data_IF_577484360322
#
_entry.id   IF_577484360322
#
_cell.length_a   1.000
_cell.length_b   1.000
_cell.length_c   1.000
_cell.angle_alpha   90.00
_cell.angle_beta   90.00
_cell.angle_gamma   90.00
#
_symmetry.space_group_name_H-M   'P 1'
#
loop_
_entity.id
_entity.type
_entity.pdbx_description
1 polymer ?
#
# COMPACT_ATOMS: atom_id res chain seq x y z
N UNK A 1 -14.07 23.66 36.37
CA UNK A 1 -13.13 25.07 35.96
C UNK A 1 -11.83 24.06 35.88
N UNK A 2 -11.10 22.86 36.87
CA UNK A 2 -10.08 22.26 36.49
C UNK A 2 -9.74 21.56 35.28
N UNK A 3 -11.19 20.36 35.44
CA UNK A 3 -11.16 19.89 33.97
C UNK A 3 -11.18 20.32 32.67
N UNK A 4 -11.48 21.61 32.28
CA UNK A 4 -11.69 22.44 31.33
C UNK A 4 -9.89 23.17 30.65
N UNK A 5 -9.39 23.68 31.91
CA UNK A 5 -7.29 23.87 31.76
C UNK A 5 -7.20 22.73 31.65
N UNK A 6 -7.18 21.15 32.12
CA UNK A 6 -6.35 20.45 31.26
C UNK A 6 -7.40 19.95 30.05
N UNK A 7 -8.16 20.39 29.00
CA UNK A 7 -8.72 20.32 28.25
C UNK A 7 -7.82 21.02 27.17
N UNK A 8 -7.66 22.75 27.71
CA UNK A 8 -7.21 23.64 26.80
C UNK A 8 -5.85 23.41 26.73
N UNK A 9 -5.18 23.06 27.88
CA UNK A 9 -3.66 22.75 27.70
C UNK A 9 -3.27 21.45 27.12
N UNK A 10 -3.89 20.58 27.22
CA UNK A 10 -3.97 19.14 26.22
C UNK A 10 -4.53 19.73 24.54
N UNK A 11 -5.20 20.93 24.21
CA UNK A 11 -5.13 21.04 22.81
C UNK A 11 -4.70 22.15 22.38
N UNK A 12 -3.72 22.51 23.72
CA UNK A 12 -2.49 23.87 23.08
C UNK A 12 -0.88 23.01 22.94
N UNK A 13 -1.11 21.31 23.42
CA UNK A 13 0.35 20.92 23.08
C UNK A 13 0.49 19.90 22.00
N UNK A 14 -0.31 20.03 20.64
CA UNK A 14 -0.22 19.80 19.73
C UNK A 14 0.99 19.83 18.50
N UNK A 15 1.45 18.95 17.28
CA UNK A 15 1.89 19.15 16.61
C UNK A 15 0.81 19.43 15.44
N UNK A 16 1.01 20.74 14.64
CA UNK A 16 -0.27 20.92 13.92
C UNK A 16 0.80 20.77 12.04
N UNK A 17 0.47 19.65 11.05
CA UNK A 17 0.56 19.41 9.62
C UNK A 17 -0.29 19.47 9.09
N UNK A 18 -0.18 20.11 7.53
CA UNK A 18 -0.59 20.80 6.53
C UNK A 18 -0.86 19.23 5.84
N UNK A 19 -2.21 18.82 5.74
CA UNK A 19 -2.54 18.02 4.70
C UNK A 19 -3.18 18.02 3.41
N UNK A 20 -3.03 18.23 2.33
CA UNK A 20 -3.75 18.64 1.64
C UNK A 20 -5.12 18.11 1.12
N UNK A 21 -5.36 17.07 1.83
CA UNK A 21 -6.44 16.12 1.36
C UNK A 21 -7.73 16.62 2.93
N UNK A 22 -6.83 16.37 4.19
CA UNK A 22 -7.70 17.07 5.37
C UNK A 22 -7.27 17.81 5.81
N UNK A 23 -7.09 19.31 5.07
CA UNK A 23 -6.30 20.09 5.78
C UNK A 23 -5.54 20.33 7.32
N UNK A 24 -6.31 20.59 8.43
CA UNK A 24 -5.08 20.19 9.72
C UNK A 24 -4.74 18.76 10.11
N UNK A 25 -3.68 18.81 10.34
CA UNK A 25 -4.08 17.21 11.46
C UNK A 25 -3.72 17.44 12.37
N UNK A 26 -3.63 17.39 13.39
CA UNK A 26 -3.34 17.53 15.04
C UNK A 26 -2.61 16.27 15.33
N UNK A 27 -1.78 16.14 15.65
CA UNK A 27 -0.65 15.07 16.09
C UNK A 27 -0.76 15.41 17.72
N UNK A 28 -1.33 14.57 18.86
CA UNK A 28 -0.76 15.02 19.87
C UNK A 28 0.87 14.71 20.22
N UNK A 29 1.38 15.69 21.51
CA UNK A 29 2.95 15.24 21.89
C UNK A 29 2.36 13.81 22.90
N UNK A 30 3.77 13.75 22.97
CA UNK A 30 4.07 12.40 23.51
C UNK A 30 4.21 11.17 22.71
N UNK A 31 3.80 9.52 22.90
CA UNK A 31 3.67 9.01 21.95
C UNK A 31 3.92 9.08 20.21
N UNK A 32 2.40 9.42 20.34
CA UNK A 32 2.10 9.50 18.85
C UNK A 32 2.70 10.31 18.06
N UNK A 33 3.48 11.80 18.79
CA UNK A 33 4.33 12.60 17.87
C UNK A 33 5.87 12.14 17.94
N UNK A 34 6.34 11.38 18.96
CA UNK A 34 7.62 10.38 18.94
C UNK A 34 7.71 9.62 18.22
N UNK A 35 6.57 8.61 17.79
CA UNK A 35 6.35 8.34 16.53
C UNK A 35 6.50 8.43 15.12
N UNK A 36 5.82 9.46 15.24
CA UNK A 36 5.45 10.47 13.53
C UNK A 36 7.27 10.76 13.55
N UNK A 37 7.85 11.22 14.37
CA UNK A 37 9.75 11.90 14.56
C UNK A 37 10.46 10.44 14.41
N UNK A 38 10.31 9.60 14.28
CA UNK A 38 11.26 8.35 14.49
C UNK A 38 12.10 8.52 13.21
N UNK A 39 13.22 7.90 12.84
CA UNK A 39 13.95 7.90 11.67
C UNK A 39 12.77 6.63 10.73
N UNK A 40 12.33 5.76 11.49
CA UNK A 40 12.08 4.29 10.27
C UNK A 40 10.27 4.96 10.06
N UNK A 41 10.08 5.55 10.64
CA UNK A 41 8.75 6.58 10.33
C UNK A 41 8.70 7.30 9.24
N UNK A 42 10.24 8.77 9.81
CA UNK A 42 10.51 9.04 8.19
C UNK A 42 10.98 8.75 6.95
N UNK A 43 11.26 7.66 7.29
CA UNK A 43 11.79 6.88 6.03
C UNK A 43 10.45 6.90 5.07
N UNK A 44 9.10 6.53 5.45
CA UNK A 44 8.18 6.84 4.55
C UNK A 44 7.78 7.85 3.66
N UNK A 45 8.80 9.23 3.87
CA UNK A 45 9.08 10.31 2.76
C UNK A 45 9.18 10.29 2.03
N UNK A 46 10.34 8.84 2.30
CA UNK A 46 11.37 9.18 0.86
C UNK A 46 10.72 7.56 -0.17
N UNK A 47 9.18 7.39 0.38
CA UNK A 47 8.98 5.97 -0.48
C UNK A 47 7.11 6.65 -0.85
N UNK A 48 6.81 6.45 -2.21
CA UNK A 48 6.17 6.81 -2.76
C UNK A 48 4.88 5.95 -2.39
N UNK A 49 3.62 6.82 -2.19
CA UNK A 49 2.45 5.44 -1.91
C UNK A 49 1.93 4.57 -3.48
N UNK A 50 2.17 5.38 -4.86
CA UNK A 50 1.51 4.94 -5.57
C UNK A 50 2.51 3.86 -6.66
N UNK A 51 3.72 4.26 -6.24
CA UNK A 51 5.25 3.82 -6.94
C UNK A 51 5.44 4.17 -8.18
N UNK A 52 5.45 3.60 -9.39
CA UNK A 52 5.57 4.09 -10.60
C UNK A 52 3.74 4.66 -11.28
N UNK A 53 2.28 4.71 -10.63
CA UNK A 53 1.52 5.33 -11.33
C UNK A 53 1.62 6.81 -11.64
N UNK A 54 2.95 7.22 -10.99
CA UNK A 54 3.07 8.92 -11.37
C UNK A 54 3.26 8.97 -12.81
N UNK A 55 3.89 7.82 -13.44
CA UNK A 55 3.88 7.64 -15.29
C UNK A 55 2.60 8.16 -15.60
N UNK A 56 1.59 7.29 -15.36
CA UNK A 56 0.16 7.99 -15.96
C UNK A 56 -0.57 9.19 -15.33
N UNK A 57 -0.49 9.27 -14.38
CA UNK A 57 -0.79 10.74 -12.97
C UNK A 57 0.09 11.55 -12.54
N UNK A 58 0.90 12.53 -13.12
CA UNK A 58 2.09 12.76 -12.89
C UNK A 58 1.77 13.62 -11.63
N UNK A 59 0.35 14.03 -11.17
CA UNK A 59 0.08 14.45 -9.76
C UNK A 59 0.36 13.37 -9.01
N UNK A 60 0.30 11.89 -8.96
CA UNK A 60 0.56 10.94 -8.10
C UNK A 60 1.98 10.84 -7.18
N UNK A 61 2.35 12.05 -6.46
CA UNK A 61 3.79 11.96 -6.22
C UNK A 61 3.73 11.77 -4.57
N UNK A 62 2.07 11.73 -3.75
CA UNK A 62 2.15 11.55 -2.58
C UNK A 62 3.43 10.65 -2.47
N UNK A 63 3.29 10.60 -0.59
CA UNK A 63 4.22 9.48 0.11
C UNK A 63 3.22 9.14 1.05
N UNK A 64 3.95 7.54 1.42
CA UNK A 64 3.47 6.75 2.06
C UNK A 64 3.38 7.49 3.58
N UNK A 65 3.80 7.87 4.28
CA UNK A 65 4.24 9.19 4.88
C UNK A 65 2.76 10.01 5.28
N UNK A 66 2.35 10.77 3.99
CA UNK A 66 1.41 11.13 4.09
C UNK A 66 0.12 10.47 4.29
N UNK A 67 0.20 9.27 3.45
CA UNK A 67 -1.37 8.61 3.62
C UNK A 67 -1.52 8.09 5.22
N UNK A 68 -0.22 7.42 5.91
CA UNK A 68 0.08 7.16 7.54
C UNK A 68 -0.66 8.37 8.28
N UNK A 69 -0.43 9.46 7.94
CA UNK A 69 -1.45 10.56 8.36
C UNK A 69 -2.32 10.69 8.36
N UNK A 70 -2.68 10.72 7.10
CA UNK A 70 -4.23 10.98 6.94
C UNK A 70 -5.15 9.69 6.94
N UNK A 71 -4.58 8.41 7.32
CA UNK A 71 -5.05 7.04 8.22
C UNK A 71 -5.46 7.16 9.69
N UNK A 72 -4.44 8.01 10.42
CA UNK A 72 -3.76 8.56 11.35
C UNK A 72 -5.26 9.65 12.00
N UNK A 73 -5.31 10.53 11.22
CA UNK A 73 -6.46 11.80 10.86
C UNK A 73 -7.71 11.01 10.92
N UNK A 74 -8.07 9.99 10.31
CA UNK A 74 -9.43 9.25 10.29
C UNK A 74 -9.73 8.26 11.21
N UNK A 75 -8.55 7.87 11.85
CA UNK A 75 -8.99 7.20 13.32
C UNK A 75 -9.43 7.92 14.06
N UNK A 76 -8.40 8.88 14.23
CA UNK A 76 -9.02 10.14 15.55
C UNK A 76 -10.86 10.20 15.19
N UNK A 77 -10.83 10.75 14.07
CA UNK A 77 -12.22 10.98 13.32
C UNK A 77 -13.35 9.55 13.74
N UNK A 78 -12.92 8.47 13.70
CA UNK A 78 -13.80 7.19 13.69
C UNK A 78 -13.73 7.38 15.67
N UNK A 79 -12.79 7.11 16.08
CA UNK A 79 -13.25 6.90 17.85
C UNK A 79 -13.64 8.28 18.50
N UNK A 80 -13.80 9.45 18.21
CA UNK A 80 -14.34 10.39 18.14
C UNK A 80 -16.16 9.79 18.04
N UNK A 81 -16.62 9.70 17.14
CA UNK A 81 -17.26 9.21 16.43
C UNK A 81 -17.98 8.21 17.46
N UNK A 82 -17.59 7.13 17.45
CA UNK A 82 -17.78 6.17 18.28
C UNK A 82 -18.01 6.40 20.38
N UNK A 83 -17.16 7.03 20.38
CA UNK A 83 -17.54 7.54 21.92
C UNK A 83 -18.83 8.43 21.76
N UNK A 84 -19.18 9.47 21.23
CA UNK A 84 -20.23 10.18 21.20
C UNK A 84 -21.34 9.19 21.07
N UNK A 85 -21.74 7.66 20.04
CA UNK A 85 -22.63 7.08 20.47
C UNK A 85 -22.61 5.88 21.81
N UNK A 86 -21.44 6.22 22.83
CA UNK A 86 -21.34 5.26 23.99
C UNK A 86 -20.45 4.34 23.94
N UNK A 87 -19.39 4.07 22.40
CA UNK A 87 -18.88 3.31 22.88
C UNK A 87 -17.94 3.74 23.70
N UNK A 88 -17.63 2.81 24.36
CA UNK A 88 -16.45 3.04 25.60
C UNK A 88 -14.75 2.16 25.07
N UNK A 89 -14.60 3.05 24.72
CA UNK A 89 -12.63 3.59 24.58
C UNK A 89 -11.87 4.20 25.51
N UNK A 90 -11.23 3.38 26.12
CA UNK A 90 -9.86 3.65 27.31
C UNK A 90 -9.23 4.96 26.49
N UNK A 91 -8.35 5.75 27.28
CA UNK A 91 -7.58 6.74 26.75
C UNK A 91 -6.23 5.83 26.15
N UNK A 92 -6.06 4.77 26.83
CA UNK A 92 -4.82 3.80 26.44
C UNK A 92 -4.86 3.23 25.23
N UNK A 93 -6.15 2.70 24.67
CA UNK A 93 -6.72 1.64 23.92
C UNK A 93 -6.86 2.91 22.51
N UNK A 94 -7.08 3.59 23.01
CA UNK A 94 -7.47 5.10 21.90
C UNK A 94 -5.97 5.47 21.27
N UNK A 95 -4.79 6.04 22.33
CA UNK A 95 -3.63 6.17 21.89
C UNK A 95 -2.88 5.10 21.03
N UNK A 96 -3.01 3.75 21.47
CA UNK A 96 -2.82 2.44 21.04
C UNK A 96 -3.06 1.86 19.78
N UNK A 97 -4.74 2.08 19.47
CA UNK A 97 -4.89 1.90 17.78
C UNK A 97 -4.54 3.01 17.01
N UNK A 98 -4.57 4.50 17.54
CA UNK A 98 -3.64 5.56 16.48
C UNK A 98 -2.34 5.29 16.35
N UNK A 99 -1.66 4.72 17.58
CA UNK A 99 0.04 4.14 17.34
C UNK A 99 0.17 3.16 15.77
N UNK A 100 -0.91 2.13 16.14
CA UNK A 100 -0.87 1.08 15.21
C UNK A 100 -1.59 1.49 13.93
N UNK A 101 -2.27 2.74 13.69
CA UNK A 101 -2.40 2.82 11.90
C UNK A 101 -1.69 4.07 11.56
N UNK A 102 -0.49 4.62 12.61
CA UNK A 102 0.42 5.21 12.02
C UNK A 102 1.55 4.54 11.80
N UNK A 103 1.71 3.80 11.96
CA UNK A 103 2.98 2.18 11.60
C UNK A 103 2.47 1.27 11.12
N UNK A 104 0.99 1.33 10.88
CA UNK A 104 0.25 -0.21 9.71
C UNK A 104 1.66 -0.78 8.25
N UNK A 105 1.85 0.35 7.56
CA UNK A 105 2.31 0.78 6.36
C UNK A 105 3.59 0.93 6.54
N UNK A 106 4.68 0.45 7.52
CA UNK A 106 6.26 1.42 7.96
C UNK A 106 6.91 0.20 7.18
N UNK A 107 6.33 -1.16 7.08
CA UNK A 107 7.07 -2.53 6.45
C UNK A 107 6.80 -2.22 5.11
N UNK A 108 6.53 -1.66 4.38
CA UNK A 108 6.57 -1.12 2.81
C UNK A 108 7.83 -1.31 1.87
N UNK A 109 8.10 -1.91 1.28
CA UNK A 109 9.03 -1.16 0.19
C UNK A 109 9.39 -0.37 -1.22
N UNK A 110 10.18 0.48 -1.20
CA UNK A 110 10.28 1.22 -2.17
C UNK A 110 9.20 0.26 -3.41
N UNK A 111 8.41 1.09 -4.25
CA UNK A 111 7.98 0.62 -5.63
C UNK A 111 6.91 -0.56 -4.99
N UNK A 112 6.98 -0.48 -3.61
CA UNK A 112 6.00 -1.91 -2.96
C UNK A 112 6.09 -3.29 -3.88
N UNK A 113 5.20 -4.07 -4.34
CA UNK A 113 5.43 -5.29 -4.86
C UNK A 113 6.11 -5.89 -5.91
N UNK A 114 6.69 -5.15 -6.61
CA UNK A 114 7.77 -4.39 -7.31
C UNK A 114 8.87 -5.59 -6.61
N UNK A 115 9.26 -4.45 -5.64
CA UNK A 115 10.99 -5.23 -4.50
C UNK A 115 10.52 -6.55 -3.54
N UNK A 116 9.29 -6.77 -3.39
CA UNK A 116 8.84 -7.81 -2.97
C UNK A 116 8.85 -9.24 -3.64
N UNK A 117 8.43 -8.82 -5.07
CA UNK A 117 8.80 -10.10 -6.36
C UNK A 117 10.04 -10.42 -6.57
N UNK A 118 11.05 -9.08 -6.37
CA UNK A 118 12.19 -9.08 -7.07
C UNK A 118 13.22 -9.40 -6.47
N UNK A 119 13.70 -8.78 -5.51
CA UNK A 119 14.21 -8.81 -4.79
C UNK A 119 14.71 -9.37 -3.37
N UNK A 120 13.31 -9.49 -2.60
CA UNK A 120 12.88 -10.20 -1.62
C UNK A 120 11.92 -11.36 -1.29
N UNK A 121 11.91 -12.49 -0.98
CA UNK A 121 11.17 -13.71 -1.42
C UNK A 121 10.71 -14.12 -0.05
N UNK A 122 9.15 -14.47 -0.20
CA UNK A 122 8.73 -15.39 0.84
C UNK A 122 8.25 -14.39 2.28
N UNK A 123 8.59 -13.22 2.21
CA UNK A 123 8.18 -12.47 3.77
C UNK A 123 7.21 -11.21 3.20
N UNK A 124 6.06 -11.09 3.79
CA UNK A 124 5.19 -9.78 3.50
C UNK A 124 5.45 -8.36 4.00
N UNK A 125 5.44 -7.70 3.61
CA UNK A 125 5.20 -6.11 3.91
C UNK A 125 4.42 -6.09 5.64
N UNK A 126 3.51 -7.03 5.84
CA UNK A 126 2.57 -6.76 7.07
C UNK A 126 3.78 -7.61 8.58
N UNK A 127 4.61 -8.72 7.75
CA UNK A 127 5.75 -8.94 9.20
C UNK A 127 7.01 -8.49 9.37
N UNK A 128 7.31 -7.65 7.87
CA UNK A 128 8.06 -6.54 7.80
C UNK A 128 7.88 -5.39 9.14
N UNK A 129 6.34 -4.68 8.51
CA UNK A 129 6.06 -3.86 9.77
C UNK A 129 5.96 -4.04 11.14
N UNK A 130 5.40 -5.47 11.25
CA UNK A 130 5.61 -6.07 12.59
C UNK A 130 7.44 -6.14 13.37
N UNK A 131 7.80 -6.45 12.53
CA UNK A 131 9.51 -6.70 12.87
C UNK A 131 9.86 -5.15 12.89
N UNK A 132 9.52 -3.68 12.26
CA UNK A 132 10.01 -2.61 12.69
C UNK A 132 9.36 -2.14 13.67
N UNK A 133 7.77 -1.77 14.00
CA UNK A 133 7.22 -1.69 14.98
C UNK A 133 7.93 -2.36 16.27
N UNK A 134 8.22 -3.80 16.55
CA UNK A 134 8.83 -4.08 17.58
C UNK A 134 10.06 -3.62 17.99
N UNK A 135 11.27 -2.66 16.89
CA UNK A 135 12.11 -1.67 16.62
C UNK A 135 12.05 -0.88 17.46
N UNK A 136 11.24 -0.06 17.11
CA UNK A 136 10.72 1.28 17.97
C UNK A 136 10.46 1.14 19.08
N UNK A 137 9.59 -0.25 19.25
CA UNK A 137 8.73 -0.48 20.86
C UNK A 137 9.98 -0.56 21.93
N UNK A 138 11.12 -1.34 21.08
CA UNK A 138 12.20 -1.54 22.07
C UNK A 138 12.91 -0.34 22.05
N UNK A 139 13.08 0.78 21.22
CA UNK A 139 13.75 2.44 21.38
C UNK A 139 12.59 3.08 22.45
N UNK A 140 10.79 2.70 22.79
CA UNK A 140 10.19 3.46 23.29
C UNK A 140 9.91 2.65 24.18
N UNK A 141 10.69 1.85 24.92
CA UNK A 141 10.66 1.16 26.27
C UNK A 141 9.63 0.15 26.52
N UNK A 142 8.88 0.10 25.68
CA UNK A 142 7.48 -1.22 25.18
C UNK A 142 6.11 -0.43 25.48
N UNK A 143 6.35 1.02 25.17
CA UNK A 143 5.21 2.09 25.04
C UNK A 143 4.46 1.66 24.00
N UNK A 144 4.67 0.61 23.13
CA UNK A 144 4.05 0.32 21.89
C UNK A 144 3.18 -1.13 22.19
N UNK A 145 4.04 -1.71 23.27
CA UNK A 145 3.01 -3.51 23.53
C UNK A 145 1.66 -3.34 22.92
N UNK A 146 0.46 -2.45 23.65
CA UNK A 146 -0.65 -2.87 22.88
C UNK A 146 -1.29 -2.24 21.67
N UNK A 147 -0.40 -1.20 21.39
CA UNK A 147 -0.29 -1.06 19.61
C UNK A 147 -0.33 -2.15 18.74
N UNK A 148 0.89 -3.08 19.15
CA UNK A 148 0.86 -3.99 18.80
C UNK A 148 0.27 -5.21 18.69
N UNK A 149 -0.25 -5.32 19.85
CA UNK A 149 -1.48 -6.19 20.16
C UNK A 149 -2.71 -6.58 19.16
N UNK A 150 -3.16 -5.01 19.52
CA UNK A 150 -3.90 -4.46 18.50
C UNK A 150 -3.66 -4.92 16.74
N UNK A 151 -2.63 -3.90 16.34
CA UNK A 151 -2.44 -4.65 15.25
C UNK A 151 -2.55 -5.91 14.81
N UNK A 152 -1.95 -6.84 15.39
CA UNK A 152 -1.85 -8.60 15.20
C UNK A 152 -3.32 -8.85 16.09
N UNK A 153 -4.41 -8.34 15.67
CA UNK A 153 -5.68 -8.52 16.56
C UNK A 153 -5.81 -10.25 17.32
N UNK A 154 -4.71 -9.36 18.55
CA UNK A 154 -4.60 -10.22 19.99
C UNK A 154 -5.38 -9.96 20.80
N UNK A 155 -5.77 -8.39 20.93
CA UNK A 155 -6.68 -7.84 21.57
C UNK A 155 -8.16 -7.89 21.65
N UNK A 156 -8.96 -8.30 23.23
CA UNK A 156 -10.23 -8.52 23.00
C UNK A 156 -11.27 -7.85 21.97
N UNK A 157 -11.19 -6.70 22.03
CA UNK A 157 -11.85 -5.35 21.54
C UNK A 157 -11.71 -5.64 19.93
N UNK A 158 -12.09 -6.66 19.01
CA UNK A 158 -12.10 -6.88 17.52
C UNK A 158 -12.26 -5.39 16.88
N UNK A 159 -12.79 -4.56 17.19
CA UNK A 159 -13.77 -3.92 16.01
C UNK A 159 -11.84 -2.69 15.87
N UNK A 160 -11.08 -2.79 17.02
CA UNK A 160 -9.74 -1.82 16.94
C UNK A 160 -9.18 -2.10 15.99
N UNK A 161 -8.95 -3.81 15.77
CA UNK A 161 -8.11 -4.11 14.66
C UNK A 161 -9.03 -3.59 13.29
N UNK A 162 -10.49 -4.18 13.11
CA UNK A 162 -10.89 -3.60 12.14
C UNK A 162 -11.19 -2.69 11.30
N UNK A 163 -11.05 -1.39 12.35
CA UNK A 163 -10.18 0.02 12.16
C UNK A 163 -9.39 0.41 11.34
N UNK A 164 -8.32 -0.78 11.43
CA UNK A 164 -6.58 -0.60 10.94
C UNK A 164 -6.53 -1.37 9.42
N UNK A 165 -7.29 -2.42 9.78
CA UNK A 165 -7.98 -3.30 8.79
C UNK A 165 -8.58 -4.56 8.91
N UNK A 166 -9.68 -4.44 7.65
CA UNK A 166 -11.08 -4.77 7.51
C UNK A 166 -11.71 -4.76 6.30
N UNK A 167 -12.83 -4.82 5.51
CA UNK A 167 -13.39 -4.09 4.28
C UNK A 167 -13.01 -2.82 4.43
N UNK A 168 -13.71 -2.34 5.84
CA UNK A 168 -14.05 -0.68 5.68
C UNK A 168 -13.52 0.00 7.03
N UNK A 169 -11.87 -0.14 6.70
CA UNK A 169 -10.69 0.81 7.20
C UNK A 169 -10.58 1.82 7.31
N UNK A 170 -9.25 2.30 7.91
CA UNK A 170 -9.41 3.86 7.92
C UNK A 170 -8.31 3.99 6.55
N UNK A 171 -7.37 2.70 6.76
CA UNK A 171 -6.50 2.69 5.45
C UNK A 171 -6.91 2.97 4.28
N UNK A 172 -8.34 1.84 3.86
CA UNK A 172 -8.72 2.10 2.90
C UNK A 172 -9.75 3.39 2.70
N UNK A 173 -10.06 4.07 3.36
CA UNK A 173 -10.98 5.12 3.47
C UNK A 173 -9.81 6.68 2.83
N UNK A 174 -8.64 6.52 3.60
CA UNK A 174 -7.62 7.57 3.53
C UNK A 174 -7.14 7.26 1.98
N UNK A 175 -6.37 6.15 1.85
CA UNK A 175 -5.58 5.85 0.12
C UNK A 175 -6.90 6.41 -1.09
N UNK A 176 -8.23 5.46 -0.72
CA UNK A 176 -9.40 5.95 -1.92
C UNK A 176 -9.35 7.36 -2.14
N UNK A 177 -9.34 8.18 -1.14
CA UNK A 177 -9.44 9.67 -1.39
C UNK A 177 -8.27 10.41 -1.50
N UNK A 178 -7.11 9.82 -0.72
CA UNK A 178 -5.90 10.65 -1.41
C UNK A 178 -5.55 10.37 -2.60
N UNK A 179 -5.37 8.89 -3.15
CA UNK A 179 -5.03 8.56 -4.77
C UNK A 179 -6.15 9.56 -5.51
N UNK A 180 -7.54 9.58 -5.54
CA UNK A 180 -8.53 10.26 -6.35
C UNK A 180 -7.53 12.06 -6.35
N UNK A 181 -7.52 12.26 -5.00
CA UNK A 181 -6.97 13.54 -5.13
C UNK A 181 -5.78 13.76 -5.92
N UNK A 182 -4.74 13.04 -5.55
CA UNK A 182 -3.37 13.17 -6.28
C UNK A 182 -3.54 12.52 -7.73
N UNK A 183 -4.20 11.71 -8.43
CA UNK A 183 -4.44 11.16 -9.47
C UNK A 183 -5.27 12.35 -10.52
N UNK A 184 -6.02 12.86 -9.59
CA UNK A 184 -7.17 13.69 -10.05
C UNK A 184 -8.39 12.53 -10.80
N UNK A 185 -8.41 11.57 -10.30
CA UNK A 185 -9.45 10.49 -10.59
C UNK A 185 -10.59 10.73 -9.75
N UNK A 186 -11.70 11.26 -10.02
CA UNK A 186 -12.41 11.45 -9.55
C UNK A 186 -13.78 10.72 -8.90
N UNK A 187 -13.86 9.78 -9.63
CA UNK A 187 -14.58 8.44 -8.88
C UNK A 187 -14.30 7.79 -7.71
N UNK A 188 -12.41 8.16 -7.36
CA UNK A 188 -12.14 7.73 -5.93
C UNK A 188 -13.02 8.75 -4.82
N UNK A 189 -13.57 9.92 -5.18
CA UNK A 189 -13.73 10.73 -4.28
C UNK A 189 -15.25 9.79 -3.32
N UNK A 190 -14.66 9.52 -2.84
CA UNK A 190 -15.69 8.52 -1.23
C UNK A 190 -15.82 9.57 -0.38
N UNK A 191 -17.40 9.19 0.46
CA UNK A 191 -17.77 10.36 1.11
C UNK A 191 -17.18 9.59 3.03
N UNK A 192 -15.29 9.78 3.07
CA UNK A 192 -15.09 9.09 4.06
C UNK A 192 -15.90 9.66 5.71
N UNK A 193 -16.29 10.86 5.76
CA UNK A 193 -16.15 11.71 6.77
C UNK A 193 -18.02 11.00 7.03
N UNK A 194 -19.04 11.29 5.93
CA UNK A 194 -20.14 10.35 6.39
C UNK A 194 -20.11 9.04 6.64
N UNK A 195 -19.41 8.22 6.30
CA UNK A 195 -19.11 6.92 6.63
C UNK A 195 -18.69 6.54 7.85
N UNK A 196 -17.58 7.45 8.37
CA UNK A 196 -16.98 7.36 9.95
C UNK A 196 -18.54 7.88 10.99
N UNK A 197 -19.10 8.45 10.49
CA UNK A 197 -20.69 9.22 11.15
C UNK A 197 -21.10 7.81 11.28
N UNK A 198 -21.69 6.92 10.33
CA UNK A 198 -22.75 5.85 10.26
C UNK A 198 -21.36 4.53 11.18
N UNK A 199 -20.18 4.47 11.48
CA UNK A 199 -20.04 3.60 12.34
C UNK A 199 -20.24 3.44 13.93
N UNK A 200 -20.22 1.81 13.96
CA UNK A 200 -20.95 1.78 15.18
C UNK A 200 -20.36 0.21 15.35
N UNK A 201 -20.48 -0.16 16.71
CA UNK A 201 -20.39 -1.42 17.47
C UNK A 201 -21.06 -2.22 17.94
N UNK A 202 -20.85 -3.16 17.98
CA UNK A 202 -21.67 -4.42 18.38
C UNK A 202 -21.03 -5.74 18.73
N UNK A 203 -21.29 -6.00 19.78
CA UNK A 203 -20.73 -7.25 20.13
C UNK A 203 -19.27 -7.42 20.05
N UNK A 204 -18.33 -6.04 19.93
CA UNK A 204 -17.27 -6.02 19.91
C UNK A 204 -16.82 -6.05 18.61
N UNK A 205 -18.08 -5.93 17.61
CA UNK A 205 -17.42 -6.03 16.22
C UNK A 205 -18.18 -4.45 15.48
N UNK A 206 -16.92 -4.04 14.40
CA UNK A 206 -17.56 -3.32 13.77
C UNK A 206 -18.97 -3.28 12.93
N UNK A 207 -19.71 -2.39 13.00
CA UNK A 207 -20.86 -2.28 12.28
C UNK A 207 -21.13 -1.05 11.13
N UNK A 208 -22.18 -0.74 10.33
CA UNK A 208 -22.68 0.56 9.91
C UNK A 208 -24.23 0.37 9.96
N UNK A 209 -24.21 1.72 10.29
CA UNK A 209 -25.59 1.87 10.85
C UNK A 209 -26.75 1.87 9.55
N UNK A 210 -27.67 1.47 9.39
CA UNK A 210 -28.52 1.43 8.00
C UNK A 210 -29.11 2.81 7.57
N UNK A 211 -28.59 3.81 8.14
CA UNK A 211 -28.81 5.15 6.99
C UNK A 211 -27.70 5.31 6.32
N UNK A 212 -26.68 4.48 7.00
CA UNK A 212 -24.89 4.63 5.85
C UNK A 212 -25.33 3.64 4.57
N UNK A 213 -25.80 3.10 4.58
CA UNK A 213 -26.30 1.97 3.22
C UNK A 213 -25.33 2.36 1.90
N UNK A 214 -26.03 3.73 1.27
CA UNK A 214 -25.85 4.25 0.02
C UNK A 214 -24.35 4.55 -0.07
N UNK A 215 -24.04 4.63 1.58
CA UNK A 215 -22.41 5.45 1.40
C UNK A 215 -21.62 4.09 1.24
N UNK A 216 -21.53 3.36 2.08
CA UNK A 216 -21.41 1.89 1.46
C UNK A 216 -21.46 1.58 0.14
N UNK A 217 -22.05 1.92 -0.64
CA UNK A 217 -22.45 1.39 -1.91
C UNK A 217 -21.19 1.85 -2.80
N UNK A 218 -21.46 3.25 -2.64
CA UNK A 218 -20.66 4.50 -3.28
C UNK A 218 -19.52 3.72 -2.99
N UNK A 219 -18.72 3.61 -2.15
CA UNK A 219 -17.51 3.49 -1.68
C UNK A 219 -16.58 2.03 -2.69
N UNK A 220 -18.05 1.12 -2.09
CA UNK A 220 -17.26 -0.29 -2.84
C UNK A 220 -17.28 -0.10 -4.35
N UNK A 221 -18.51 0.67 -4.92
CA UNK A 221 -17.99 1.24 -6.30
C UNK A 221 -16.74 1.83 -6.76
N UNK A 222 -16.44 2.89 -5.81
CA UNK A 222 -15.93 4.18 -5.85
C UNK A 222 -14.52 2.88 -6.11
N UNK A 223 -14.41 2.13 -4.74
CA UNK A 223 -12.80 1.00 -4.56
C UNK A 223 -12.64 0.12 -6.01
N UNK A 224 -13.76 -0.11 -6.66
CA UNK A 224 -14.06 -0.65 -8.17
C UNK A 224 -13.01 -0.25 -9.23
N UNK A 225 -13.74 0.93 -9.33
CA UNK A 225 -13.14 2.17 -10.25
C UNK A 225 -11.68 2.63 -10.02
N UNK A 226 -11.51 2.83 -8.78
CA UNK A 226 -10.09 2.94 -8.66
C UNK A 226 -8.85 2.08 -8.82
N UNK A 227 -9.55 0.20 -8.67
CA UNK A 227 -8.56 -0.61 -8.92
C UNK A 227 -8.50 -0.77 -10.11
N UNK A 228 -9.32 -0.45 -11.29
CA UNK A 228 -9.08 -0.49 -12.89
C UNK A 228 -8.41 0.80 -13.29
N UNK A 229 -8.69 2.12 -13.33
CA UNK A 229 -8.34 3.06 -13.99
C UNK A 229 -6.81 3.59 -13.13
N UNK A 230 -6.54 3.34 -12.01
CA UNK A 230 -5.60 3.92 -11.21
C UNK A 230 -4.39 2.20 -10.97
N UNK A 231 -4.91 1.39 -9.97
CA UNK A 231 -3.89 0.83 -9.72
C UNK A 231 -3.80 -0.44 -10.57
N UNK A 232 -4.76 -0.63 -11.27
CA UNK A 232 -4.41 -1.98 -12.21
C UNK A 232 -4.25 -1.36 -14.02
N UNK A 233 -4.21 -0.01 -13.39
CA UNK A 233 -3.54 0.71 -15.51
C UNK A 233 -2.93 -0.20 -15.96
N UNK A 234 -3.21 -0.19 -17.36
CA UNK A 234 -2.14 -1.40 -18.24
C UNK A 234 -0.75 -0.44 -18.50
N UNK A 235 -0.97 0.64 -18.34
CA UNK A 235 0.54 1.35 -18.58
C UNK A 235 1.13 2.05 -16.94
N UNK A 236 0.62 1.54 -16.10
CA UNK A 236 1.21 1.68 -14.71
C UNK A 236 2.07 0.10 -14.80
N UNK A 237 0.86 -0.95 -14.84
CA UNK A 237 1.59 -2.17 -15.20
C UNK A 237 3.10 -2.91 -16.15
N UNK A 238 2.93 -1.89 -17.10
CA UNK A 238 3.76 -1.73 -18.21
C UNK A 238 4.99 -1.21 -17.64
N UNK A 239 5.12 -0.22 -16.71
CA UNK A 239 6.40 0.60 -15.93
C UNK A 239 6.92 -0.66 -15.24
N UNK A 240 5.94 -1.20 -14.32
CA UNK A 240 6.71 -2.20 -13.31
C UNK A 240 7.21 -3.45 -13.91
N UNK A 241 6.54 -3.58 -15.14
CA UNK A 241 7.23 -4.79 -15.54
C UNK A 241 8.58 -4.41 -16.17
N UNK A 242 9.18 -3.42 -16.58
CA UNK A 242 10.12 -2.81 -16.61
C UNK A 242 10.88 -2.71 -15.63
N UNK A 243 10.88 -2.20 -14.64
CA UNK A 243 11.32 -2.04 -13.17
C UNK A 243 11.50 -3.52 -13.07
N UNK A 244 10.78 -4.77 -12.62
CA UNK A 244 10.78 -5.85 -12.22
C UNK A 244 12.03 -6.49 -13.34
N UNK A 245 12.28 -6.22 -15.21
CA UNK A 245 13.12 -6.53 -15.11
C UNK A 245 14.16 -6.25 -15.59
N UNK A 246 14.23 -4.94 -15.33
CA UNK A 246 15.41 -4.46 -14.83
C UNK A 246 16.32 -5.20 -13.58
N UNK A 247 15.43 -5.25 -12.75
CA UNK A 247 15.94 -5.41 -11.29
C UNK A 247 16.47 -7.04 -11.06
N UNK A 248 15.65 -8.25 -11.95
CA UNK A 248 16.25 -9.31 -12.49
C UNK A 248 16.99 -9.39 -12.88
N UNK A 249 17.68 -8.49 -13.83
CA UNK A 249 18.78 -8.49 -14.96
C UNK A 249 19.94 -8.00 -14.10
N UNK A 250 19.79 -6.56 -13.46
CA UNK A 250 20.57 -6.24 -12.59
C UNK A 250 21.53 -7.63 -11.41
N UNK A 251 20.14 -8.65 -10.67
CA UNK A 251 20.90 -9.43 -10.13
C UNK A 251 20.78 -10.78 -10.70
N UNK A 252 21.07 -10.89 -11.83
CA UNK A 252 21.57 -12.07 -12.52
C UNK A 252 23.30 -11.61 -12.71
N UNK A 253 23.27 -10.21 -12.92
CA UNK A 253 24.30 -9.93 -13.45
C UNK A 253 24.79 -9.96 -11.88
N UNK A 254 24.58 -9.15 -10.85
CA UNK A 254 25.57 -9.61 -9.81
C UNK A 254 25.35 -10.77 -8.82
N UNK A 255 24.97 -12.00 -9.36
CA UNK A 255 25.50 -13.31 -9.29
C UNK A 255 26.27 -13.55 -10.18
N UNK A 256 26.49 -13.04 -11.32
CA UNK A 256 27.93 -13.71 -12.13
C UNK A 256 28.98 -12.90 -11.80
N UNK A 257 28.80 -11.88 -10.64
CA UNK A 257 30.09 -11.37 -10.23
C UNK A 257 30.26 -10.07 -10.51
N UNK A 258 29.62 -9.57 -11.80
CA UNK A 258 29.40 -8.44 -12.10
C UNK A 258 29.42 -7.07 -11.56
N UNK A 259 30.34 -6.02 -11.38
CA UNK A 259 30.27 -4.96 -9.96
C UNK A 259 29.73 -3.66 -10.73
N UNK A 260 28.13 -3.93 -10.15
CA UNK A 260 26.92 -3.07 -10.43
C UNK A 260 27.22 -1.72 -9.18
N UNK A 261 27.07 -0.69 -9.94
CA UNK A 261 26.69 0.87 -9.16
C UNK A 261 25.28 0.38 -8.45
N UNK A 262 25.68 0.60 -7.27
CA UNK A 262 24.39 0.61 -6.21
C UNK A 262 24.53 1.40 -4.88
N UNK A 263 23.68 2.02 -4.15
CA UNK A 263 23.73 1.89 -2.61
C UNK A 263 24.35 1.17 -1.70
N UNK A 264 24.75 1.03 -0.63
CA UNK A 264 25.10 0.02 0.33
C UNK A 264 24.26 -0.87 0.26
N UNK A 265 22.27 -0.36 0.82
CA UNK A 265 21.33 -1.37 1.25
C UNK A 265 20.89 -1.94 0.04
N UNK A 266 20.90 -0.81 -1.05
CA UNK A 266 21.08 -2.24 -2.69
C UNK A 266 21.27 -2.96 -3.10
N UNK A 267 22.75 -3.01 -3.15
CA UNK A 267 24.03 -3.90 -2.99
C UNK A 267 23.53 -4.88 -2.49
N UNK A 268 23.59 -4.93 -1.49
CA UNK A 268 22.97 -6.09 0.03
C UNK A 268 22.07 -6.61 -1.00
N UNK A 269 20.78 -6.59 -1.57
CA UNK A 269 19.56 -7.33 -2.28
C UNK A 269 20.27 -7.70 -3.51
N UNK A 270 21.08 -7.35 -4.25
CA UNK A 270 21.63 -7.52 -5.78
C UNK A 270 22.35 -8.95 -5.22
N UNK A 271 23.44 -8.80 -4.80
CA UNK A 271 24.32 -9.75 -4.57
C UNK A 271 24.19 -11.21 -3.76
N UNK A 272 23.20 -11.21 -2.31
CA UNK A 272 22.72 -12.00 -1.24
C UNK A 272 21.14 -12.64 -2.14
N UNK A 273 21.00 -13.96 -1.63
CA UNK A 273 19.64 -14.62 -1.57
C UNK A 273 19.03 -14.03 -0.20
N UNK A 274 17.94 -13.57 -0.52
CA UNK A 274 17.48 -12.97 0.59
C UNK A 274 16.05 -13.58 1.11
N UNK A 275 15.67 -13.92 1.51
CA UNK A 275 14.51 -15.11 2.09
C UNK A 275 13.88 -14.43 3.80
N UNK A 276 12.38 -15.01 3.49
CA UNK A 276 12.12 -14.83 4.79
C UNK A 276 13.09 -15.26 6.08
N UNK A 277 13.71 -16.58 6.01
CA UNK A 277 14.16 -17.04 6.93
C UNK A 277 15.79 -15.93 7.14
N UNK A 278 16.20 -15.31 6.31
CA UNK A 278 17.08 -14.07 6.52
C UNK A 278 16.58 -12.92 7.23
N UNK A 279 15.49 -12.79 7.05
CA UNK A 279 15.04 -11.84 7.84
C UNK A 279 14.73 -11.61 9.81
N UNK A 280 14.37 -13.17 9.62
CA UNK A 280 14.11 -13.86 11.53
C UNK A 280 15.47 -13.80 11.57
N UNK A 281 16.54 -14.05 11.26
CA UNK A 281 17.99 -14.91 11.52
C UNK A 281 18.84 -13.43 11.31
N UNK A 282 18.87 -12.58 10.51
CA UNK A 282 19.85 -11.73 10.54
C UNK A 282 19.39 -10.19 10.59
N UNK A 283 19.99 -9.65 11.53
CA UNK A 283 19.45 -8.12 11.86
C UNK A 283 19.67 -7.54 10.40
N UNK A 284 21.28 -7.92 9.78
CA UNK A 284 21.36 -6.99 8.61
C UNK A 284 20.67 -7.26 7.17
N UNK A 285 19.38 -8.40 7.33
CA UNK A 285 18.55 -8.02 6.44
C UNK A 285 17.80 -6.58 6.81
N UNK A 286 17.13 -6.57 8.08
CA UNK A 286 15.99 -5.63 8.21
C UNK A 286 17.12 -4.10 8.38
N UNK A 287 18.28 -4.25 8.31
CA UNK A 287 19.10 -2.70 8.79
C UNK A 287 19.17 -2.14 7.35
N UNK A 288 19.21 -3.14 6.38
CA UNK A 288 19.80 -2.37 4.99
C UNK A 288 17.98 -2.50 4.35
N UNK A 289 17.14 -3.02 4.44
CA UNK A 289 15.73 -2.80 4.27
C UNK A 289 15.24 -1.56 4.58
N UNK A 290 15.92 -0.86 6.03
CA UNK A 290 15.19 0.30 6.40
C UNK A 290 15.92 1.35 5.73
N UNK A 291 16.87 0.60 5.43
CA UNK A 291 18.12 2.04 4.73
C UNK A 291 17.81 2.41 3.27
N UNK A 292 16.62 1.26 2.71
CA UNK A 292 16.39 0.94 1.52
C UNK A 292 14.95 2.46 1.03
N UNK A 293 15.14 3.24 -0.22
CA UNK A 293 14.28 4.09 0.07
C UNK A 293 14.22 4.45 -1.88
N UNK A 294 12.80 4.83 -2.48
CA UNK A 294 13.08 5.22 -3.96
C UNK A 294 13.89 5.69 -4.30
N UNK A 295 14.93 6.14 -3.91
CA UNK A 295 15.83 6.88 -4.48
C UNK A 295 17.21 6.12 -4.59
N UNK A 296 16.95 4.62 -4.06
CA UNK A 296 18.46 3.84 -4.33
C UNK A 296 18.26 3.64 -5.78
N UNK A 297 17.11 3.17 -5.60
CA UNK A 297 16.73 2.21 -7.06
C UNK A 297 17.12 3.54 -8.21
N UNK A 298 16.23 4.40 -8.26
CA UNK A 298 16.32 5.45 -9.15
C UNK A 298 17.37 5.96 -9.17
N UNK A 299 18.48 5.87 -8.77
CA UNK A 299 20.35 6.42 -8.70
C UNK A 299 20.88 4.71 -9.36
N UNK A 300 20.75 4.23 -9.25
CA UNK A 300 21.21 3.11 -9.76
C UNK A 300 20.25 2.91 -10.87
N UNK A 301 19.58 3.23 -11.87
CA UNK A 301 18.86 2.43 -12.69
C UNK A 301 19.58 4.00 -13.58
N UNK A 302 19.80 5.53 -13.27
CA UNK A 302 20.59 6.46 -13.77
C UNK A 302 21.79 5.71 -14.47
N UNK A 303 22.43 5.34 -13.46
CA UNK A 303 24.03 4.70 -13.63
C UNK A 303 24.19 4.00 -14.88
N UNK A 304 23.03 2.89 -14.57
CA UNK A 304 22.73 1.57 -15.18
C UNK A 304 22.61 1.90 -17.48
N UNK A 305 22.02 2.70 -17.20
CA UNK A 305 21.48 3.03 -18.82
C UNK A 305 22.79 3.04 -19.36
N UNK A 306 24.40 3.36 -18.79
CA UNK A 306 25.63 3.12 -19.48
C UNK A 306 26.20 2.10 -19.52
N UNK A 307 26.05 0.96 -18.71
CA UNK A 307 26.53 -0.04 -18.18
C UNK A 307 26.65 -0.66 -19.59
N UNK A 308 27.65 -1.78 -19.82
CA UNK A 308 27.95 -2.80 -20.92
C UNK A 308 26.90 -3.73 -21.34
N UNK A 309 25.76 -4.54 -20.43
CA UNK A 309 25.16 -5.38 -20.27
C UNK A 309 23.89 -4.48 -21.38
N UNK A 310 23.74 -5.05 -22.34
CA UNK A 310 22.60 -4.28 -23.82
C UNK A 310 21.37 -4.39 -22.91
N UNK A 311 20.94 -5.18 -22.31
CA UNK A 311 19.44 -5.88 -21.73
C UNK A 311 19.69 -4.75 -20.51
N UNK A 312 20.04 -4.77 -19.44
CA UNK A 312 20.45 -3.33 -18.39
C UNK A 312 20.15 -2.30 -18.76
N UNK A 313 20.98 -1.99 -19.49
CA UNK A 313 21.15 -0.49 -20.38
C UNK A 313 19.81 0.02 -21.09
N UNK A 314 19.45 -1.08 -21.76
CA UNK A 314 18.20 -0.86 -22.30
C UNK A 314 17.16 -0.70 -21.73
N UNK A 315 16.77 -1.35 -20.10
CA UNK A 315 15.79 -1.31 -19.83
C UNK A 315 15.52 -0.49 -18.78
N UNK A 316 16.92 -0.02 -18.11
CA UNK A 316 17.63 1.02 -17.48
C UNK A 316 16.97 2.63 -18.25
N UNK A 317 17.18 2.83 -19.67
CA UNK A 317 16.86 4.12 -20.39
C UNK A 317 15.77 3.79 -20.63
N UNK A 318 15.00 2.56 -20.95
CA UNK A 318 13.60 2.77 -21.12
C UNK A 318 13.00 3.35 -19.57
N UNK A 319 13.13 2.91 -18.77
CA UNK A 319 12.63 3.82 -17.05
C UNK A 319 12.61 5.23 -17.43
N UNK A 320 14.55 5.60 -17.67
CA UNK A 320 14.51 7.08 -17.35
C UNK A 320 13.72 8.03 -18.64
N UNK A 321 13.53 7.26 -19.80
CA UNK A 321 13.10 8.01 -21.17
C UNK A 321 11.61 7.72 -21.16
N UNK A 322 10.67 6.96 -20.30
CA UNK A 322 9.51 6.66 -20.31
C UNK A 322 9.35 5.91 -21.70
N UNK A 323 9.96 5.24 -22.25
CA UNK A 323 10.01 4.01 -22.94
C UNK A 323 9.20 2.75 -22.42
N UNK A 324 8.00 2.80 -21.99
CA UNK A 324 7.37 2.18 -21.58
C UNK A 324 7.12 1.04 -22.40
N UNK A 325 6.81 -0.71 -22.35
CA UNK A 325 6.29 -1.71 -22.47
C UNK A 325 4.98 -1.63 -23.22
N UNK A 326 4.55 -1.87 -24.11
CA UNK A 326 3.30 -1.90 -24.87
C UNK A 326 2.64 -2.90 -24.42
N UNK A 327 1.08 -2.81 -23.50
CA UNK A 327 0.68 -3.48 -22.96
C UNK A 327 -1.21 -3.79 -23.21
N UNK A 328 -1.16 -4.74 -23.66
CA UNK A 328 -2.76 -5.48 -24.34
C UNK A 328 -3.01 -6.19 -22.74
N UNK A 329 -4.16 -5.66 -22.79
CA UNK A 329 -5.43 -6.40 -21.68
C UNK A 329 -6.67 -7.20 -22.61
N UNK A 330 -6.35 -8.49 -22.07
CA UNK A 330 -6.83 -9.17 -22.61
C UNK A 330 -7.73 -10.39 -21.46
N UNK A 331 -8.42 -10.84 -22.18
CA UNK A 331 -9.63 -12.24 -20.93
C UNK A 331 -9.02 -13.32 -20.98
N UNK A 332 -7.91 -14.37 -21.75
CA UNK A 332 -7.34 -15.03 -22.39
C UNK A 332 -5.77 -14.95 -22.44
N UNK A 333 -5.50 -16.05 -21.57
CA UNK A 333 -3.71 -16.23 -21.27
C UNK A 333 -3.15 -16.46 -22.77
N UNK A 334 -2.11 -15.20 -23.25
CA UNK A 334 -0.99 -15.39 -24.85
C UNK A 334 -0.73 -16.49 -24.71
N UNK A 335 -0.96 -17.17 -26.03
CA UNK A 335 -0.26 -18.80 -26.13
C UNK A 335 1.24 -18.58 -26.45
N UNK A 336 2.03 -19.74 -26.34
CA UNK A 336 3.17 -19.97 -26.27
C UNK A 336 3.76 -19.52 -27.81
N UNK A 337 2.75 -20.16 -28.88
CA UNK A 337 3.33 -19.84 -30.33
C UNK A 337 3.02 -17.42 -30.77
N UNK A 338 2.38 -17.28 -29.86
CA UNK A 338 2.39 -15.06 -29.88
C UNK A 338 3.37 -14.99 -29.06
N UNK A 339 3.89 -15.74 -27.93
CA UNK A 339 5.16 -14.83 -27.16
C UNK A 339 6.23 -15.35 -27.85
N UNK A 340 6.78 -16.68 -28.63
CA UNK A 340 7.70 -16.89 -28.69
C UNK A 340 7.83 -16.46 -30.14
N UNK A 341 6.48 -15.92 -31.12
CA UNK A 341 6.39 -14.86 -32.71
C UNK A 341 7.28 -13.10 -32.22
N UNK A 342 7.31 -13.03 -30.82
CA UNK A 342 6.84 -11.55 -30.13
C UNK A 342 8.65 -11.49 -29.59
N UNK A 343 9.04 -12.77 -29.17
CA UNK A 343 10.42 -12.64 -29.25
C UNK A 343 11.49 -13.08 -30.35
N UNK A 344 10.99 -13.82 -30.97
CA UNK A 344 11.44 -13.64 -33.12
C UNK A 344 11.82 -12.42 -33.14
N UNK A 345 10.61 -11.05 -33.13
CA UNK A 345 10.78 -9.89 -33.84
C UNK A 345 11.72 -8.93 -32.66
N UNK A 346 11.55 -8.81 -31.24
CA UNK A 346 12.38 -8.52 -30.50
C UNK A 346 13.36 -8.62 -30.81
N UNK A 347 14.07 -10.04 -30.78
CA UNK A 347 15.50 -10.41 -31.19
C UNK A 347 16.20 -9.68 -32.06
N UNK A 348 14.95 -9.98 -33.44
CA UNK A 348 15.84 -8.90 -34.72
C UNK A 348 15.75 -7.95 -34.78
N UNK A 349 14.93 -7.28 -34.14
CA UNK A 349 14.47 -5.35 -34.23
C UNK A 349 16.00 -4.88 -33.55
N UNK A 350 16.44 -5.89 -31.80
CA UNK A 350 17.62 -5.39 -30.88
C UNK A 350 18.88 -5.97 -31.19
N UNK A 351 19.04 -7.07 -31.79
CA UNK A 351 20.37 -7.39 -32.40
C UNK A 351 20.42 -8.63 -31.23
N UNK A 352 19.47 -9.10 -30.21
CA UNK A 352 20.61 -9.91 -28.70
C UNK A 352 19.25 -11.16 -29.10
N UNK A 353 20.01 -12.18 -28.02
CA UNK A 353 19.72 -13.45 -28.14
C UNK A 353 18.08 -13.61 -27.61
N UNK A 354 17.50 -14.95 -27.97
CA UNK A 354 16.24 -14.99 -27.33
C UNK A 354 15.86 -15.31 -26.25
N UNK A 355 17.08 -15.91 -25.51
CA UNK A 355 17.02 -15.99 -23.94
C UNK A 355 17.05 -14.86 -23.54
N UNK A 356 17.51 -13.51 -23.87
CA UNK A 356 17.23 -11.95 -23.14
C UNK A 356 16.03 -11.70 -23.65
N UNK A 357 15.43 -12.39 -24.69
CA UNK A 357 14.16 -11.43 -24.70
C UNK A 357 13.05 -11.76 -23.81
N UNK A 358 13.38 -12.53 -23.13
CA UNK A 358 12.84 -12.78 -21.35
C UNK A 358 12.69 -12.00 -20.80
N UNK A 359 13.52 -10.82 -20.61
CA UNK A 359 13.35 -9.46 -19.74
C UNK A 359 12.62 -8.59 -20.64
N UNK A 360 12.07 -8.95 -21.88
CA UNK A 360 11.71 -7.62 -22.68
C UNK A 360 10.31 -7.83 -23.21
N UNK A 361 9.92 -8.50 -22.07
CA UNK A 361 8.13 -9.79 -22.35
C UNK A 361 8.06 -9.99 -21.11
N UNK A 362 6.21 -9.68 -20.38
CA UNK A 362 6.26 -10.16 -19.19
C UNK A 362 4.37 -10.32 -19.45
N UNK A 363 4.16 -11.64 -18.96
CA UNK A 363 2.93 -11.54 -18.73
C UNK A 363 2.02 -11.59 -17.21
N UNK A 364 1.37 -10.74 -17.03
CA UNK A 364 0.66 -10.63 -15.35
C UNK A 364 -0.52 -10.98 -15.69
N UNK A 365 -1.17 -12.46 -14.44
CA UNK A 365 -2.31 -12.73 -14.31
C UNK A 365 -3.01 -11.62 -13.11
N UNK A 366 -3.90 -11.24 -13.34
CA UNK A 366 -4.73 -10.41 -12.25
C UNK A 366 -5.98 -10.66 -12.10
N UNK A 367 -6.16 -11.46 -10.72
CA UNK A 367 -7.42 -11.81 -10.43
C UNK A 367 -7.87 -10.81 -9.34
N UNK A 368 -9.17 -10.02 -9.39
CA UNK A 368 -9.49 -9.69 -8.10
C UNK A 368 -11.19 -9.78 -8.24
N UNK A 369 -11.46 -9.86 -6.88
CA UNK A 369 -12.96 -9.56 -6.48
C UNK A 369 -12.71 -8.04 -5.62
N UNK A 370 -14.40 -7.54 -5.77
CA UNK A 370 -13.77 -6.14 -5.12
C UNK A 370 -14.83 -6.14 -3.65
N UNK A 371 -15.60 -7.14 -3.07
CA UNK A 371 -16.08 -7.83 -2.13
C UNK A 371 -16.10 -9.01 -1.79
N UNK A 372 -15.40 -9.72 -0.68
CA UNK A 372 -15.92 -11.16 -0.53
C UNK A 372 -16.46 -10.82 0.81
N UNK A 373 -18.03 -11.76 0.67
CA UNK A 373 -18.43 -11.43 1.86
C UNK A 373 -18.64 -12.83 2.60
N UNK A 374 -17.64 -13.97 2.39
CA UNK A 374 -16.97 -15.00 3.00
C UNK A 374 -15.39 -14.48 3.98
N UNK A 375 -14.73 -13.79 4.09
CA UNK A 375 -13.53 -13.23 4.86
C UNK A 375 -13.79 -12.32 5.80
N UNK A 376 -14.53 -11.29 5.04
CA UNK A 376 -14.62 -10.07 5.88
C UNK A 376 -16.04 -9.58 5.71
N UNK A 377 -16.98 -9.30 6.54
CA UNK A 377 -18.23 -8.61 6.41
C UNK A 377 -18.48 -7.05 6.60
N UNK A 378 -18.73 -6.82 5.48
CA UNK A 378 -19.63 -5.16 5.83
C UNK A 378 -20.93 -5.26 6.52
N UNK A 379 -21.47 -5.79 7.84
CA UNK A 379 -22.51 -5.64 8.88
C UNK A 379 -23.13 -4.30 8.59
N UNK A 380 -24.63 -4.31 8.34
CA UNK A 380 -25.26 -3.34 8.43
C UNK A 380 -26.39 -3.65 9.54
N UNK A 381 -26.46 -2.49 10.64
CA UNK A 381 -27.32 -2.13 11.80
C UNK A 381 -28.84 -1.12 11.44
N UNK A 382 -30.10 -2.29 11.84
CA UNK A 382 -30.81 -1.75 11.73
C UNK A 382 -31.32 -1.03 12.95
N UNK A 383 -32.58 -0.14 12.92
CA UNK A 383 -32.90 0.05 14.38
C UNK A 383 -33.78 -0.70 15.14
N UNK A 384 -34.04 -1.91 15.25
CA UNK A 384 -34.78 -2.66 15.22
C UNK A 384 -33.37 -3.55 16.15
N UNK A 385 -32.06 -3.39 15.66
CA UNK A 385 -30.77 -4.34 16.71
C UNK A 385 -30.21 -5.54 15.37
N UNK A 386 -30.89 -5.36 14.51
CA UNK A 386 -31.05 -6.64 13.22
C UNK A 386 -29.69 -6.30 12.75
N UNK A 387 -29.01 -7.75 12.10
CA UNK A 387 -27.66 -7.19 11.54
C UNK A 387 -27.60 -7.60 10.66
N UNK A 388 -27.48 -7.55 8.65
CA UNK A 388 -27.55 -7.78 7.75
C UNK A 388 -26.15 -7.49 7.20
N UNK A 389 -25.38 -8.39 6.09
CA UNK A 389 -24.55 -8.13 5.17
C UNK A 389 -25.09 -7.40 4.27
N UNK A 390 -23.62 -6.31 4.02
CA UNK A 390 -24.21 -5.42 2.71
C UNK A 390 -24.68 -5.95 1.75
N UNK A 391 -24.60 -6.84 1.29
CA UNK A 391 -25.06 -8.13 -0.32
C UNK A 391 -26.82 -8.08 -0.12
N UNK A 392 -27.26 -8.28 1.50
CA UNK A 392 -28.37 -8.70 1.74
C UNK A 392 -29.43 -7.35 1.53
N UNK A 393 -28.42 -6.09 2.40
CA UNK A 393 -28.90 -4.71 2.59
C UNK A 393 -29.31 -3.53 1.54
N UNK A 394 -28.12 -4.23 0.78
CA UNK A 394 -28.20 -2.79 -0.37
C UNK A 394 -29.59 -3.37 -1.31
N UNK A 395 -29.92 -2.01 -1.81
CA UNK A 395 -31.28 -1.71 -2.70
C UNK A 395 -30.63 -1.66 -3.99
N UNK A 396 -29.21 -0.62 -4.06
CA UNK A 396 -29.05 -0.29 -5.70
C UNK A 396 -28.05 -1.35 -6.29
N UNK A 397 -26.96 -1.91 -5.62
CA UNK A 397 -26.13 -2.37 -6.10
C UNK A 397 -26.36 -4.01 -6.32
N UNK A 398 -26.45 -4.89 -7.49
CA UNK A 398 -26.26 -6.27 -7.20
C UNK A 398 -24.86 -6.46 -6.70
N UNK A 399 -24.23 -6.79 -5.59
CA UNK A 399 -23.49 -6.80 -5.01
C UNK A 399 -22.98 -8.07 -5.27
N UNK A 400 -23.37 -9.48 -5.66
CA UNK A 400 -23.12 -10.62 -6.46
C UNK A 400 -22.24 -10.22 -7.11
N UNK A 401 -22.75 -9.72 -8.67
CA UNK A 401 -21.96 -8.73 -9.37
C UNK A 401 -20.26 -8.24 -9.15
N UNK A 402 -20.23 -7.76 -8.22
CA UNK A 402 -19.12 -7.65 -7.18
C UNK A 402 -18.34 -8.09 -6.70
N UNK A 403 -18.84 -9.69 -6.07
CA UNK A 403 -17.97 -10.67 -5.42
C UNK A 403 -17.42 -11.00 -6.85
N UNK A 404 -18.24 -11.07 -7.97
CA UNK A 404 -17.48 -11.90 -9.42
C UNK A 404 -16.04 -11.93 -9.61
N UNK A 405 -15.41 -12.66 -9.47
CA UNK A 405 -13.45 -12.46 -9.91
C UNK A 405 -13.37 -12.26 -11.09
N UNK A 406 -13.01 -10.85 -11.55
CA UNK A 406 -12.47 -10.93 -12.95
C UNK A 406 -11.06 -11.19 -12.68
N UNK A 407 -10.64 -11.77 -14.49
CA UNK A 407 -9.56 -12.81 -14.25
C UNK A 407 -9.39 -11.43 -15.56
N UNK A 408 -7.82 -11.08 -15.61
CA UNK A 408 -7.36 -10.56 -16.68
C UNK A 408 -5.92 -10.62 -16.88
N UNK A 409 -5.48 -11.01 -18.28
CA UNK A 409 -3.69 -10.97 -18.24
C UNK A 409 -3.45 -9.29 -19.31
N UNK A 410 -2.61 -9.87 -18.85
CA UNK A 410 -1.40 -8.20 -18.95
C UNK A 410 -0.68 -8.63 -20.33
N UNK A 411 -0.24 -8.93 -21.31
CA UNK A 411 0.74 -9.09 -22.12
C UNK A 411 1.64 -7.54 -22.42
N UNK A 412 2.91 -7.65 -21.60
CA UNK A 412 3.48 -6.60 -21.77
C UNK A 412 4.73 -6.72 -22.46
N UNK A 413 4.99 -6.17 -23.48
CA UNK A 413 6.67 -6.31 -24.56
C UNK A 413 7.15 -4.54 -24.61
N UNK A 414 8.67 -4.84 -25.14
CA UNK A 414 9.52 -4.14 -26.28
C UNK A 414 8.78 -3.87 -26.95
N UNK A 415 8.13 -2.26 -27.28
CA UNK A 415 8.13 -1.22 -28.65
C UNK A 415 8.96 -1.82 -29.42
N UNK A 416 8.73 -2.30 -30.99
CA UNK A 416 10.10 -2.33 -32.20
C UNK A 416 9.51 -0.94 -33.13
#
# INVERSE_FOLDING_TARGET
MIKEQDNIDKMTDAKIINDPVFGFIKVPRGLLLDIVRHPLMQRLTRIKQLGLTQEVYPGAQHTRFQHSLGAFYLMSEALISLQQKGVFVFDSEAEAVQAAILMHDIGHAPFSHVLENTLISGITHEEISLMMMDRINQDMHGALNLAISIFKDEYPKSYLHQLISSQLDMDRLDYLRRDSFFTGVTEGNIGSARIIKMLNVVNDALVVESNGIYSIENYLTSRRLMYWQVYLHKTTVGCENVLINTLHRAKQLAKEGVNLFASPALRYFLYNEITAETFHKDTKALDNYIALDDNDIWSAIKVWQQHEDKILSLLSSNMINRKIFKVEVREKEPTIEEINKLKQQISEQYEIGLTDCDYLIGVNRVQKDMYNPFDDHISILYKDGTLKDITEASEILNIELLSKKICKYYLSYQRF
#
